data_IF_004434952424
#
_entry.id   IF_004434952424
#
_cell.length_a   1.000
_cell.length_b   1.000
_cell.length_c   1.000
_cell.angle_alpha   90.00
_cell.angle_beta   90.00
_cell.angle_gamma   90.00
#
_symmetry.space_group_name_H-M   'P 1'
#
loop_
_entity.id
_entity.type
_entity.pdbx_description
1 polymer ?
#
# COMPACT_ATOMS: atom_id res chain seq x y z
N UNK A 1 -9.70 13.58 15.04
CA UNK A 1 -10.76 12.34 14.50
C UNK A 1 -10.27 11.34 14.60
N UNK A 2 -10.85 10.32 15.11
CA UNK A 2 -10.43 9.20 15.64
C UNK A 2 -10.72 8.20 14.89
N UNK A 3 -9.78 6.89 14.52
CA UNK A 3 -9.81 5.74 13.48
C UNK A 3 -11.45 5.35 13.79
N UNK A 4 -12.22 5.23 14.83
CA UNK A 4 -12.94 4.43 14.68
C UNK A 4 -14.37 5.97 13.98
N UNK A 5 -14.11 6.85 14.30
CA UNK A 5 -15.05 7.93 13.24
C UNK A 5 -14.58 7.61 12.04
N UNK A 6 -13.52 7.61 11.26
CA UNK A 6 -13.33 7.24 10.19
C UNK A 6 -13.35 6.17 9.75
N UNK A 7 -13.74 5.45 10.34
CA UNK A 7 -14.39 3.77 9.76
C UNK A 7 -15.55 3.82 9.43
N UNK A 8 -16.21 5.06 10.66
CA UNK A 8 -17.93 4.95 10.19
C UNK A 8 -18.13 5.87 9.11
N UNK A 9 -17.05 6.41 8.24
CA UNK A 9 -17.73 6.96 7.08
C UNK A 9 -16.79 6.17 5.86
N UNK A 10 -16.57 5.28 5.90
CA UNK A 10 -16.03 3.92 5.02
C UNK A 10 -17.14 3.41 4.61
N UNK A 11 -17.18 3.16 3.40
CA UNK A 11 -18.29 1.68 2.72
C UNK A 11 -17.39 0.23 3.62
N UNK A 12 -18.47 -0.95 2.68
CA UNK A 12 -18.19 -1.76 3.40
C UNK A 12 -16.60 -2.74 3.84
N UNK A 13 -15.73 -2.03 2.52
CA UNK A 13 -14.46 -2.58 2.53
C UNK A 13 -13.94 -2.28 2.84
N UNK A 14 -12.47 -2.08 3.23
CA UNK A 14 -11.50 -1.14 3.33
C UNK A 14 -10.04 -2.28 3.77
N UNK A 15 -8.76 -1.53 3.81
CA UNK A 15 -7.47 -2.06 3.32
C UNK A 15 -7.33 -1.19 5.26
N UNK A 16 -6.46 -1.83 5.80
CA UNK A 16 -5.36 -1.37 7.12
C UNK A 16 -3.94 -2.22 7.63
N UNK A 17 -3.30 -1.75 6.81
CA UNK A 17 -2.04 -1.81 7.00
C UNK A 17 -1.19 -1.08 8.14
N UNK A 18 -0.99 -2.47 8.94
CA UNK A 18 -0.12 -2.51 10.30
C UNK A 18 1.70 -1.95 9.83
N UNK A 19 1.80 -1.04 10.60
CA UNK A 19 3.56 -0.34 9.61
C UNK A 19 4.50 0.04 11.08
N UNK A 20 5.30 -0.32 11.06
CA UNK A 20 6.23 0.04 11.24
C UNK A 20 6.85 1.27 12.28
N UNK A 21 6.69 2.10 10.89
CA UNK A 21 7.38 3.70 11.06
C UNK A 21 6.04 4.31 10.07
N UNK A 22 5.44 5.05 10.58
CA UNK A 22 3.77 5.70 10.32
C UNK A 22 4.99 6.81 9.22
N UNK A 23 5.29 7.85 9.02
CA UNK A 23 6.00 8.53 8.90
C UNK A 23 6.57 8.34 7.21
N UNK A 24 7.53 7.02 7.60
CA UNK A 24 8.17 6.17 6.92
C UNK A 24 6.94 5.60 5.43
N UNK A 25 6.16 4.75 6.30
CA UNK A 25 4.79 4.36 5.02
C UNK A 25 4.41 5.82 4.56
N UNK A 26 3.81 6.53 5.27
CA UNK A 26 3.25 7.67 4.69
C UNK A 26 3.89 8.24 3.46
N UNK A 27 5.06 8.10 3.42
CA UNK A 27 6.06 9.10 2.54
C UNK A 27 6.19 7.83 1.10
N UNK A 28 5.86 6.85 1.41
CA UNK A 28 5.74 5.37 0.23
C UNK A 28 4.55 5.45 -0.52
N UNK A 29 3.97 5.46 0.81
CA UNK A 29 2.07 5.91 -0.23
C UNK A 29 1.35 6.98 -0.90
N UNK A 30 2.38 8.48 -0.69
CA UNK A 30 2.05 9.54 -1.29
C UNK A 30 3.22 9.55 -2.35
N UNK A 31 4.62 9.08 -1.97
CA UNK A 31 5.23 9.59 -3.17
C UNK A 31 5.82 8.44 -4.23
N UNK A 32 5.43 6.98 -3.88
CA UNK A 32 5.24 5.90 -4.65
C UNK A 32 4.27 5.59 -5.57
N UNK A 33 3.03 4.92 -4.30
CA UNK A 33 1.84 4.62 -4.94
C UNK A 33 1.05 6.09 -5.81
N UNK A 34 1.65 7.23 -5.05
CA UNK A 34 0.95 8.49 -5.63
C UNK A 34 -0.83 8.63 -4.92
N UNK A 35 -0.56 8.18 -3.84
CA UNK A 35 -2.25 8.33 -2.69
C UNK A 35 -1.92 9.74 -1.98
N UNK A 36 -3.32 9.92 -1.88
CA UNK A 36 -3.31 11.57 -1.00
C UNK A 36 -3.53 11.43 -0.20
N UNK A 37 -2.64 12.05 1.13
CA UNK A 37 -2.66 11.89 2.51
C UNK A 37 -3.92 12.99 3.07
N UNK A 38 -5.30 12.04 3.64
CA UNK A 38 -6.54 13.14 3.67
C UNK A 38 -6.43 13.71 5.13
N UNK A 39 -5.77 12.59 6.12
CA UNK A 39 -5.19 12.96 7.91
C UNK A 39 -4.41 11.61 8.21
N UNK A 40 -3.50 12.51 9.13
CA UNK A 40 -2.55 11.73 9.78
C UNK A 40 -2.77 12.30 11.23
N UNK A 41 -2.33 11.40 12.68
CA UNK A 41 -2.13 11.87 13.81
C UNK A 41 -0.52 10.56 14.22
N UNK A 42 -0.64 10.90 14.96
CA UNK A 42 1.10 9.50 15.70
C UNK A 42 0.60 8.20 15.58
N UNK A 43 -1.05 7.59 15.84
CA UNK A 43 -1.61 7.00 15.62
C UNK A 43 -2.02 6.29 14.63
N UNK A 44 -2.54 6.99 13.53
CA UNK A 44 -3.01 6.28 12.10
C UNK A 44 -2.88 7.41 10.60
N UNK A 45 -3.10 6.74 9.86
CA UNK A 45 -2.85 8.04 8.88
C UNK A 45 -4.50 7.33 7.80
N UNK A 46 -5.05 8.43 7.29
CA UNK A 46 -6.30 7.87 6.12
C UNK A 46 -5.93 8.80 4.62
N UNK A 47 -5.86 7.69 3.56
CA UNK A 47 -5.26 7.78 2.43
C UNK A 47 -6.45 7.56 1.36
N UNK A 48 -6.28 8.19 0.60
CA UNK A 48 -7.02 8.13 -1.01
C UNK A 48 -5.89 7.78 -1.97
N UNK A 49 -6.48 7.14 -3.03
CA UNK A 49 -6.50 7.05 -4.74
C UNK A 49 -7.67 6.39 -5.17
N UNK A 50 -7.96 7.30 -5.66
CA UNK A 50 -8.82 7.43 -7.14
C UNK A 50 -10.84 7.34 -6.06
N UNK A 51 -11.21 6.17 -5.91
CA UNK A 51 -12.35 6.27 -4.78
C UNK A 51 -11.95 4.89 -3.88
N UNK A 52 -10.41 4.60 -4.22
CA UNK A 52 -9.86 3.66 -2.79
C UNK A 52 -9.93 4.86 -1.55
N UNK A 53 -10.69 4.17 -0.19
CA UNK A 53 -10.02 4.99 0.95
C UNK A 53 -9.05 3.77 1.58
N UNK A 54 -7.91 3.85 2.20
CA UNK A 54 -7.56 2.70 2.92
C UNK A 54 -6.74 3.27 4.40
N UNK A 55 -6.17 2.80 5.01
CA UNK A 55 -5.23 3.50 6.63
C UNK A 55 -4.02 2.76 6.83
N UNK A 56 -3.42 3.42 7.52
CA UNK A 56 -1.99 2.47 8.18
C UNK A 56 -2.39 2.90 9.26
N UNK A 57 -1.78 1.85 10.14
CA UNK A 57 -2.06 2.27 11.89
C UNK A 57 -0.53 1.66 12.22
N UNK A 58 -0.24 2.68 13.06
CA UNK A 58 1.10 2.22 14.02
C UNK A 58 1.30 1.42 14.34
N UNK A 59 2.27 0.62 14.34
CA UNK A 59 2.14 -1.04 15.48
C UNK A 59 1.86 -0.54 17.16
N UNK A 60 1.97 0.50 17.66
CA UNK A 60 1.60 0.10 19.27
C UNK A 60 0.25 0.58 19.26
N UNK A 61 -0.56 0.41 18.14
CA UNK A 61 -2.02 0.93 18.56
C UNK A 61 -2.66 -0.15 18.61
N UNK A 62 -1.72 -1.35 18.39
CA UNK A 62 -2.35 -3.08 18.05
C UNK A 62 -1.64 -3.57 19.24
N UNK A 63 -1.32 -2.91 20.48
CA UNK A 63 -0.16 -3.56 21.53
C UNK A 63 -1.08 -5.15 21.78
N UNK A 64 -2.37 -5.10 21.42
CA UNK A 64 -3.62 -6.01 22.54
C UNK A 64 -3.49 -6.80 21.38
N UNK A 65 -3.70 -6.37 20.17
CA UNK A 65 -3.54 -7.81 19.04
C UNK A 65 -3.08 -9.39 18.92
N UNK A 66 -4.10 -10.28 18.96
CA UNK A 66 -3.30 -11.13 18.54
C UNK A 66 -1.61 -11.67 17.57
N UNK A 67 -1.56 -9.88 16.91
CA UNK A 67 -0.93 -10.08 15.65
C UNK A 67 0.67 -9.41 16.17
N UNK A 68 0.24 -8.88 17.49
CA UNK A 68 1.14 -7.82 17.94
C UNK A 68 2.54 -8.45 18.05
N UNK A 69 2.61 -9.79 18.86
CA UNK A 69 4.25 -10.40 19.05
C UNK A 69 4.79 -10.63 17.45
N UNK A 70 3.70 -11.24 16.63
CA UNK A 70 4.63 -11.52 14.85
C UNK A 70 4.47 -10.16 14.68
N UNK A 71 3.95 -8.98 14.61
CA UNK A 71 4.44 -7.43 14.22
C UNK A 71 5.79 -7.50 14.95
N UNK A 72 6.44 -7.23 15.83
CA UNK A 72 7.77 -7.41 16.65
C UNK A 72 8.73 -8.36 16.46
N UNK A 73 8.24 -9.13 15.57
CA UNK A 73 9.44 -10.56 15.33
C UNK A 73 10.08 -9.73 13.98
N UNK A 74 10.25 -8.88 13.55
CA UNK A 74 10.92 -8.49 12.14
C UNK A 74 10.62 -8.96 10.97
N UNK A 75 9.46 -10.04 10.81
CA UNK A 75 9.17 -10.83 9.93
C UNK A 75 8.34 -9.91 8.96
N UNK A 76 9.01 -10.43 7.60
CA UNK A 76 8.43 -9.22 6.11
C UNK A 76 6.89 -9.60 6.51
N UNK A 77 6.14 -8.60 6.73
CA UNK A 77 4.10 -8.48 6.25
C UNK A 77 4.18 -8.46 4.84
N UNK A 78 2.32 -9.21 5.18
CA UNK A 78 1.72 -9.54 4.48
C UNK A 78 2.19 -10.34 3.10
N UNK A 79 2.98 -11.37 3.92
CA UNK A 79 3.11 -11.96 2.96
C UNK A 79 1.89 -13.43 2.38
N UNK A 80 1.76 -13.55 1.17
CA UNK A 80 0.60 -14.15 0.73
C UNK A 80 -0.59 -13.57 0.45
N UNK A 81 -0.59 -11.99 0.50
CA UNK A 81 -1.46 -11.17 -0.08
C UNK A 81 -0.84 -10.12 -0.92
N UNK A 82 -1.85 -10.02 -2.20
CA UNK A 82 -1.24 -8.99 -2.85
C UNK A 82 -2.27 -7.51 -3.43
N UNK A 83 -1.89 -6.91 -2.99
CA UNK A 83 -2.56 -5.08 -3.25
C UNK A 83 -2.20 -5.10 -4.73
N UNK A 84 -3.77 -5.40 -5.51
CA UNK A 84 -3.24 -4.86 -6.96
C UNK A 84 -4.15 -3.26 -7.60
N UNK A 85 -3.43 -2.74 -8.08
CA UNK A 85 -3.85 -1.70 -8.62
C UNK A 85 -3.95 -2.07 -10.63
N UNK A 86 -4.91 -1.88 -10.70
CA UNK A 86 -5.70 -1.98 -12.39
C UNK A 86 -5.48 -0.49 -13.02
N UNK A 87 -5.52 -0.72 -14.31
CA UNK A 87 -5.89 0.85 -15.06
C UNK A 87 -4.56 1.70 -14.51
N UNK A 88 -3.36 1.87 -13.94
CA UNK A 88 -2.90 2.43 -13.61
C UNK A 88 -0.97 2.01 -14.30
N UNK A 89 -0.73 3.35 -14.26
CA UNK A 89 0.71 3.39 -15.25
C UNK A 89 1.78 2.52 -14.65
N UNK A 90 2.22 1.69 -15.14
CA UNK A 90 3.23 0.74 -14.47
C UNK A 90 4.84 1.46 -14.40
N UNK A 91 5.17 1.92 -15.49
CA UNK A 91 6.02 2.41 -15.77
C UNK A 91 6.35 4.19 -14.53
N UNK A 92 5.58 4.87 -14.71
CA UNK A 92 4.75 6.01 -14.35
C UNK A 92 5.47 5.33 -12.67
N UNK A 93 5.22 4.42 -12.00
CA UNK A 93 5.31 4.14 -10.64
C UNK A 93 6.39 3.67 -10.63
N UNK A 94 7.24 3.01 -11.47
CA UNK A 94 8.19 2.11 -11.10
C UNK A 94 9.21 3.74 -11.09
N UNK A 95 9.39 4.57 -12.01
CA UNK A 95 10.10 5.79 -12.28
C UNK A 95 10.10 6.41 -10.44
N UNK A 96 8.93 6.91 -10.10
CA UNK A 96 8.35 7.27 -8.74
C UNK A 96 9.74 6.05 -7.79
N UNK A 97 9.05 4.65 -7.88
CA UNK A 97 10.28 4.26 -6.99
C UNK A 97 11.42 4.29 -7.03
N UNK A 98 11.74 4.12 -8.17
CA UNK A 98 13.71 4.58 -8.27
C UNK A 98 13.74 5.71 -7.84
N UNK A 99 13.30 6.77 -8.01
CA UNK A 99 13.43 8.23 -7.39
C UNK A 99 13.30 8.19 -6.03
N UNK A 100 12.88 7.47 -5.27
CA UNK A 100 12.26 7.33 -3.64
C UNK A 100 12.82 6.50 -2.98
N UNK A 101 14.08 5.81 -3.72
CA UNK A 101 14.28 4.46 -2.95
C UNK A 101 14.02 3.37 -2.96
N UNK A 102 12.88 3.14 -3.01
CA UNK A 102 11.50 2.11 -2.72
C UNK A 102 11.84 0.78 -3.23
N UNK A 103 11.68 -0.26 -2.94
CA UNK A 103 12.22 -1.92 -3.30
C UNK A 103 10.82 -2.16 -4.00
N UNK A 104 11.74 -2.95 -5.48
CA UNK A 104 10.98 -3.37 -6.87
C UNK A 104 11.71 -4.92 -6.34
N UNK A 105 10.21 -5.10 -6.47
CA UNK A 105 10.78 -7.08 -6.57
C UNK A 105 10.39 -7.23 -7.78
N UNK A 106 9.83 -6.84 -8.90
CA UNK A 106 9.83 -6.80 -10.18
C UNK A 106 9.30 -5.35 -11.02
N UNK A 107 10.12 -5.56 -11.96
CA UNK A 107 10.41 -4.45 -13.13
C UNK A 107 9.54 -3.97 -14.34
N UNK A 108 9.36 -3.45 -14.32
CA UNK A 108 7.64 -3.51 -15.11
C UNK A 108 8.37 -4.40 -16.44
N UNK A 109 7.25 -5.13 -16.57
CA UNK A 109 7.34 -5.97 -17.98
C UNK A 109 5.91 -6.74 -18.54
N UNK A 110 6.14 -6.77 -19.44
CA UNK A 110 4.82 -7.29 -20.41
C UNK A 110 4.70 -9.01 -20.09
N UNK A 111 3.55 -9.27 -19.67
CA UNK A 111 3.36 -10.06 -18.75
C UNK A 111 2.29 -11.19 -20.04
N UNK A 112 2.60 -12.64 -19.69
CA UNK A 112 1.48 -13.18 -21.16
C UNK A 112 -0.02 -12.89 -21.33
N UNK A 113 -0.31 -12.69 -19.86
CA UNK A 113 -2.02 -12.73 -19.76
C UNK A 113 -2.35 -11.34 -20.49
N UNK A 114 -1.53 -10.23 -20.90
CA UNK A 114 -1.87 -9.16 -21.36
C UNK A 114 -1.73 -8.36 -20.30
N UNK A 115 -1.00 -7.87 -19.82
CA UNK A 115 -1.02 -6.75 -18.67
C UNK A 115 0.52 -6.65 -18.61
N UNK A 116 1.06 -5.41 -18.34
CA UNK A 116 2.26 -4.78 -18.10
C UNK A 116 2.35 -4.50 -16.70
N UNK A 117 2.81 -5.17 -15.83
CA UNK A 117 2.98 -5.03 -14.64
C UNK A 117 4.41 -4.82 -13.94
N UNK A 118 4.28 -4.08 -13.03
CA UNK A 118 5.13 -3.61 -11.93
C UNK A 118 4.97 -4.09 -10.25
N UNK A 119 6.09 -4.44 -9.34
CA UNK A 119 6.13 -5.51 -8.49
C UNK A 119 6.54 -4.43 -7.45
N UNK A 120 5.91 -3.84 -6.28
CA UNK A 120 6.76 -3.22 -5.77
C UNK A 120 6.63 -3.67 -3.89
N UNK A 121 7.66 -3.15 -3.18
CA UNK A 121 7.59 -3.94 -1.71
C UNK A 121 7.05 -2.15 -0.62
N UNK A 122 6.26 -2.21 0.00
CA UNK A 122 6.52 -0.90 1.06
C UNK A 122 7.32 -1.00 1.91
N UNK A 123 7.48 -0.31 3.14
CA UNK A 123 8.79 -0.34 4.22
C UNK A 123 8.73 -1.19 5.13
N UNK A 124 7.28 -1.72 5.21
CA UNK A 124 7.16 -3.36 5.79
C UNK A 124 7.24 -4.22 5.29
N UNK A 125 7.25 -4.59 3.96
CA UNK A 125 7.37 -5.55 3.25
C UNK A 125 5.70 -5.91 2.09
N UNK A 126 4.96 -4.89 2.33
CA UNK A 126 3.30 -5.32 1.77
C UNK A 126 3.53 -5.59 0.17
N UNK A 127 3.16 -6.25 -0.54
CA UNK A 127 3.67 -6.63 -2.06
C UNK A 127 2.42 -5.62 -2.68
N UNK A 128 2.74 -4.58 -3.56
CA UNK A 128 1.75 -4.23 -4.28
C UNK A 128 2.45 -4.40 -6.27
N UNK A 129 1.51 -4.94 -6.27
CA UNK A 129 1.19 -4.95 -7.70
C UNK A 129 0.33 -3.83 -8.75
N UNK A 130 0.82 -3.48 -9.90
CA UNK A 130 0.41 -2.20 -10.57
C UNK A 130 0.59 -2.82 -11.73
N UNK A 131 -0.42 -2.26 -12.94
CA UNK A 131 -0.86 -2.51 -14.13
C UNK A 131 -1.10 -2.09 -14.74
N UNK A 132 -1.33 -2.30 -15.97
CA UNK A 132 -2.51 -1.51 -17.07
C UNK A 132 -2.61 -2.69 -18.01
N UNK A 133 -3.55 -2.93 -18.77
CA UNK A 133 -3.66 -3.91 -20.16
C UNK A 133 -2.91 -3.35 -21.23
N UNK A 134 -2.33 -4.15 -21.62
CA UNK A 134 -1.54 -4.24 -22.93
C UNK A 134 -2.51 -4.47 -24.37
N UNK A 135 -3.27 -5.67 -23.96
CA UNK A 135 -4.42 -5.60 -25.18
C UNK A 135 -5.76 -5.62 -24.44
N UNK A 136 -6.54 -5.09 -25.68
CA UNK A 136 -8.24 -5.30 -25.49
C UNK A 136 -8.58 -6.13 -25.04
N UNK A 137 -9.64 -6.29 -24.39
CA UNK A 137 -10.40 -7.65 -24.11
C UNK A 137 -11.20 -8.03 -25.30
N UNK A 138 -10.94 -9.36 -25.31
CA UNK A 138 -11.40 -10.50 -26.95
C UNK A 138 -12.50 -11.18 -26.10
#
# INVERSE_FOLDING_TARGET
MTADDYGRTLPFFTVNLLVSDLARSIAFYTNVIGATLTYSDPDFAALRLRELEFMLHADHTYDHHPWFQSLTSGVRRGLGAELRLFHTDPDALEARARKHGATILQECKDMPHGWRDVIVADPDGYTWAIGSATKPIT
#
